data_IF_464600807615
#
_entry.id   IF_464600807615
#
_cell.length_a   1.000
_cell.length_b   1.000
_cell.length_c   1.000
_cell.angle_alpha   90.00
_cell.angle_beta   90.00
_cell.angle_gamma   90.00
#
_symmetry.space_group_name_H-M   'P 1'
#
loop_
_entity.id
_entity.type
_entity.pdbx_description
1 polymer ?
#
# COMPACT_ATOMS: atom_id res chain seq x y z
N UNK A 1 14.81 -15.74 -20.37
CA UNK A 1 14.35 -16.04 -19.16
C UNK A 1 14.84 -14.69 -17.93
N UNK A 2 15.94 -13.62 -18.33
CA UNK A 2 16.48 -12.82 -17.76
C UNK A 2 15.65 -11.89 -17.65
N UNK A 3 14.93 -11.48 -18.82
CA UNK A 3 14.47 -10.52 -19.29
C UNK A 3 12.92 -9.98 -18.33
N UNK A 4 12.24 -10.70 -18.16
CA UNK A 4 10.78 -10.61 -17.13
C UNK A 4 11.43 -10.50 -16.06
N UNK A 5 12.99 -10.82 -14.84
CA UNK A 5 13.48 -10.38 -13.83
C UNK A 5 13.53 -8.99 -13.43
N UNK A 6 14.00 -8.13 -15.28
CA UNK A 6 14.42 -7.29 -14.95
C UNK A 6 13.59 -6.00 -15.18
N UNK A 7 12.37 -6.03 -16.01
CA UNK A 7 11.17 -5.51 -15.61
C UNK A 7 10.40 -5.52 -14.55
N UNK A 8 10.01 -6.55 -13.69
CA UNK A 8 10.21 -6.35 -12.45
C UNK A 8 10.48 -5.98 -11.67
N UNK A 9 12.24 -6.03 -11.18
CA UNK A 9 12.96 -5.60 -10.72
C UNK A 9 12.27 -3.70 -10.85
N UNK A 10 12.26 -3.02 -12.07
CA UNK A 10 12.53 -1.55 -12.59
C UNK A 10 10.83 -1.46 -11.97
N UNK A 11 9.58 -1.89 -12.47
CA UNK A 11 8.47 -2.05 -11.62
C UNK A 11 8.62 -1.98 -10.38
N UNK A 12 9.04 -2.87 -9.66
CA UNK A 12 8.69 -2.70 -8.27
C UNK A 12 9.69 -1.19 -7.59
N UNK A 13 11.11 -0.91 -8.11
CA UNK A 13 11.74 0.06 -7.81
C UNK A 13 10.40 1.63 -8.20
N UNK A 14 10.05 1.60 -9.55
CA UNK A 14 9.36 2.86 -9.88
C UNK A 14 8.18 2.59 -9.13
N UNK A 15 7.44 2.01 -8.46
CA UNK A 15 6.21 1.77 -7.96
C UNK A 15 6.62 1.81 -6.31
N UNK A 16 8.10 2.00 -5.86
CA UNK A 16 8.10 2.19 -4.55
C UNK A 16 8.29 3.69 -4.44
N UNK A 17 9.08 3.97 -5.19
CA UNK A 17 9.33 5.46 -5.54
C UNK A 17 8.25 6.84 -5.44
N UNK A 18 7.10 5.74 -6.01
CA UNK A 18 5.40 5.99 -5.91
C UNK A 18 5.04 5.98 -4.97
N UNK A 19 4.95 4.79 -4.22
CA UNK A 19 4.54 4.95 -3.09
C UNK A 19 5.19 6.14 -1.83
N UNK A 20 6.62 5.82 -1.61
CA UNK A 20 7.18 7.04 -1.08
C UNK A 20 7.14 8.39 -1.07
N UNK A 21 6.22 8.43 -1.92
CA UNK A 21 6.56 9.94 -2.91
C UNK A 21 7.91 10.79 -2.70
N UNK A 22 8.77 9.70 -3.56
CA UNK A 22 9.83 10.38 -4.16
C UNK A 22 9.10 10.79 -5.57
N UNK A 23 8.22 10.77 -6.45
CA UNK A 23 7.46 10.90 -7.11
C UNK A 23 6.46 11.57 -6.80
N UNK A 24 6.18 13.49 -7.06
CA UNK A 24 4.96 14.00 -7.01
C UNK A 24 3.87 13.38 -7.88
N UNK A 25 2.71 13.69 -7.38
CA UNK A 25 1.63 13.45 -8.33
C UNK A 25 1.72 14.45 -9.02
N UNK A 26 1.01 13.56 -10.53
CA UNK A 26 1.29 14.51 -11.97
C UNK A 26 2.39 14.47 -12.43
N UNK A 27 3.36 14.49 -11.66
CA UNK A 27 4.37 14.61 -11.83
C UNK A 27 5.10 13.49 -13.13
N UNK A 28 5.89 13.84 -13.99
CA UNK A 28 6.05 13.58 -15.09
C UNK A 28 7.07 12.28 -15.05
N UNK A 29 7.60 11.14 -15.35
CA UNK A 29 8.21 10.11 -15.18
C UNK A 29 8.95 10.04 -16.58
N UNK A 30 10.56 10.52 -16.17
CA UNK A 30 11.72 10.29 -17.78
C UNK A 30 12.60 9.21 -17.58
N UNK A 31 11.76 8.44 -18.52
CA UNK A 31 12.69 7.21 -19.29
C UNK A 31 13.90 6.99 -19.40
N UNK A 32 14.52 8.01 -20.12
CA UNK A 32 15.82 8.43 -20.24
C UNK A 32 16.64 8.72 -18.80
N UNK A 33 15.76 9.01 -18.12
CA UNK A 33 16.58 9.12 -16.97
C UNK A 33 17.06 7.76 -15.92
N UNK A 34 15.53 7.35 -15.88
CA UNK A 34 15.33 5.55 -15.50
C UNK A 34 16.55 4.78 -16.49
N UNK A 35 16.69 5.12 -17.47
CA UNK A 35 17.50 4.12 -17.82
C UNK A 35 19.19 3.99 -17.66
N UNK A 36 19.20 5.56 -18.03
CA UNK A 36 20.82 5.91 -17.61
C UNK A 36 21.07 5.17 -16.40
N UNK A 37 20.07 5.38 -15.30
CA UNK A 37 20.70 5.55 -13.37
C UNK A 37 20.55 4.15 -13.39
N UNK A 38 20.04 3.01 -14.31
CA UNK A 38 19.88 1.31 -14.26
C UNK A 38 21.09 1.17 -15.26
N UNK A 39 22.05 1.61 -16.12
CA UNK A 39 22.76 1.17 -17.20
C UNK A 39 21.83 0.27 -17.99
N UNK A 40 20.65 0.54 -18.47
CA UNK A 40 19.45 -0.50 -19.53
C UNK A 40 19.12 0.42 -20.61
N UNK A 41 18.58 -0.09 -21.62
CA UNK A 41 17.83 0.31 -22.26
C UNK A 41 16.17 0.82 -22.15
N UNK A 42 15.98 1.72 -22.79
CA UNK A 42 14.37 2.43 -22.49
C UNK A 42 12.83 1.58 -22.33
N UNK A 43 13.34 0.17 -23.25
CA UNK A 43 12.11 -0.66 -23.49
C UNK A 43 11.85 -0.99 -21.95
N UNK A 44 12.76 -1.60 -21.41
CA UNK A 44 12.16 -2.69 -19.86
C UNK A 44 11.45 -1.50 -19.24
N UNK A 45 11.72 -0.19 -19.08
CA UNK A 45 11.16 0.84 -18.52
C UNK A 45 9.59 1.19 -18.96
N UNK A 46 9.75 1.47 -20.06
CA UNK A 46 8.82 1.63 -21.11
C UNK A 46 7.31 0.72 -20.03
N UNK A 47 7.74 -1.14 -19.93
CA UNK A 47 7.29 -2.00 -19.84
C UNK A 47 6.87 -2.02 -18.27
N UNK A 48 7.78 -1.97 -17.96
CA UNK A 48 7.49 -1.98 -16.18
C UNK A 48 6.30 -0.40 -16.11
N UNK A 49 6.72 1.10 -16.70
CA UNK A 49 5.38 1.45 -16.92
C UNK A 49 4.38 1.38 -17.31
N UNK A 50 3.97 0.67 -18.28
CA UNK A 50 2.65 0.06 -19.11
C UNK A 50 1.87 -0.67 -18.17
N UNK A 51 3.04 -1.63 -16.72
CA UNK A 51 2.23 -2.25 -15.79
C UNK A 51 1.80 -1.45 -14.52
N UNK A 52 2.53 -0.11 -14.19
CA UNK A 52 2.21 0.80 -13.24
C UNK A 52 0.64 1.12 -13.56
N UNK A 53 0.60 1.12 -15.00
CA UNK A 53 -0.63 1.96 -15.74
C UNK A 53 -1.75 1.30 -15.59
N UNK A 54 -1.56 -0.15 -16.28
CA UNK A 54 -2.48 -0.93 -15.73
C UNK A 54 -3.36 -0.98 -14.13
N UNK A 55 -2.11 -0.99 -13.02
CA UNK A 55 -2.81 -0.42 -11.63
C UNK A 55 -2.64 0.32 -11.12
N UNK A 56 -3.14 1.62 -12.46
CA UNK A 56 -3.26 2.93 -11.70
C UNK A 56 -2.58 3.84 -11.09
N UNK A 57 -1.51 3.44 -10.96
CA UNK A 57 -0.19 3.99 -10.60
C UNK A 57 0.42 5.56 -11.25
N UNK A 58 0.01 4.99 -12.73
CA UNK A 58 0.81 5.59 -13.78
C UNK A 58 -0.54 6.09 -14.41
N UNK A 59 -0.44 7.36 -15.56
CA UNK A 59 -1.17 7.68 -16.14
C UNK A 59 -0.61 8.00 -17.35
N UNK A 60 -1.08 7.60 -18.81
CA UNK A 60 -0.38 7.26 -20.26
C UNK A 60 -1.31 8.57 -20.78
N UNK A 61 0.16 10.05 -20.91
CA UNK A 61 -0.48 10.75 -21.83
C UNK A 61 -0.19 10.41 -23.31
N UNK A 62 -1.35 10.30 -23.79
CA UNK A 62 -0.61 10.37 -25.44
C UNK A 62 0.28 11.16 -25.88
N UNK A 63 1.70 10.47 -26.79
CA UNK A 63 2.85 12.03 -27.54
C UNK A 63 3.65 12.60 -25.77
N UNK A 64 3.02 12.60 -24.85
CA UNK A 64 3.37 13.34 -24.21
C UNK A 64 4.29 12.55 -23.12
N UNK A 65 3.78 11.32 -22.54
CA UNK A 65 4.32 10.34 -21.90
C UNK A 65 4.13 9.85 -20.24
N UNK A 66 4.30 9.47 -19.57
CA UNK A 66 4.05 8.50 -18.27
C UNK A 66 3.67 9.62 -17.27
N UNK A 67 2.76 9.90 -16.02
CA UNK A 67 2.50 10.56 -15.38
C UNK A 67 2.42 9.60 -14.26
N UNK A 68 2.65 9.93 -13.48
CA UNK A 68 1.97 9.59 -11.24
C UNK A 68 0.67 10.07 -11.46
N UNK A 69 -0.54 9.07 -11.33
CA UNK A 69 -1.54 9.50 -11.24
C UNK A 69 -1.76 10.65 -10.11
N UNK A 70 -2.42 11.60 -10.36
CA UNK A 70 -3.30 12.42 -9.67
C UNK A 70 -4.35 11.91 -8.98
N UNK A 71 -4.67 11.76 -7.18
CA UNK A 71 -5.70 11.67 -6.67
C UNK A 71 -6.38 12.71 -6.05
N UNK A 72 -7.96 12.63 -6.46
CA UNK A 72 -8.40 13.49 -5.59
C UNK A 72 -9.08 13.01 -4.11
N UNK A 73 -9.48 13.92 -3.18
CA UNK A 73 -9.57 13.37 -1.75
C UNK A 73 -11.48 12.72 -2.18
N UNK A 74 -11.84 12.85 -3.07
CA UNK A 74 -13.23 12.09 -3.73
C UNK A 74 -12.82 10.18 -3.70
N UNK A 75 -11.41 10.17 -5.04
CA UNK A 75 -10.85 8.98 -4.97
C UNK A 75 -10.39 8.30 -3.20
N UNK A 76 -9.90 9.22 -2.43
CA UNK A 76 -9.21 8.73 -1.18
C UNK A 76 -10.42 7.86 -0.52
N UNK A 77 -11.67 8.72 -0.28
CA UNK A 77 -12.60 8.14 0.35
C UNK A 77 -13.59 6.91 -0.11
N UNK A 78 -13.71 6.93 -1.55
CA UNK A 78 -13.69 5.80 -2.17
C UNK A 78 -13.07 4.40 -2.02
N UNK A 79 -11.74 4.54 -2.00
CA UNK A 79 -10.62 3.55 -1.87
C UNK A 79 -11.15 3.06 -0.26
N UNK A 80 -11.53 3.92 0.61
CA UNK A 80 -11.70 3.80 2.39
C UNK A 80 -12.62 2.78 2.29
N UNK A 81 -13.63 3.23 1.47
CA UNK A 81 -15.16 2.75 1.38
C UNK A 81 -14.57 0.67 0.95
N UNK A 82 -14.40 1.37 -0.14
CA UNK A 82 -14.27 -0.31 -0.90
C UNK A 82 -13.30 -1.39 0.26
N UNK A 83 -12.10 -0.77 1.19
CA UNK A 83 -11.37 -1.10 2.01
C UNK A 83 -12.53 -1.51 3.18
N UNK A 84 -13.17 -0.83 3.48
CA UNK A 84 -14.19 -1.18 4.74
C UNK A 84 -14.89 -2.55 4.47
N UNK A 85 -15.52 -2.55 3.26
CA UNK A 85 -16.44 -3.57 2.37
C UNK A 85 -15.57 -4.84 2.49
N UNK A 86 -14.11 -4.59 2.28
CA UNK A 86 -13.52 -6.04 1.91
C UNK A 86 -13.21 -6.08 3.38
N UNK A 87 -12.77 -5.39 4.44
CA UNK A 87 -12.09 -6.01 5.37
C UNK A 87 -13.50 -6.82 6.57
N UNK A 88 -14.43 -5.78 6.32
CA UNK A 88 -15.73 -6.70 6.59
C UNK A 88 -16.03 -7.76 6.33
N UNK A 89 -16.20 -7.96 5.41
CA UNK A 89 -16.54 -9.42 4.54
C UNK A 89 -15.07 -10.33 4.55
N UNK A 90 -13.80 -10.04 5.16
CA UNK A 90 -12.77 -11.30 5.17
C UNK A 90 -13.11 -11.60 6.86
N UNK A 91 -13.68 -10.65 7.33
CA UNK A 91 -13.87 -10.84 9.27
C UNK A 91 -14.86 -11.98 9.34
N UNK A 92 -16.05 -11.55 8.56
CA UNK A 92 -17.04 -12.65 8.38
C UNK A 92 -16.36 -13.90 7.77
N UNK A 93 -16.21 -14.18 6.92
CA UNK A 93 -15.51 -15.36 5.82
C UNK A 93 -14.37 -15.80 6.97
N UNK A 94 -13.26 -15.72 7.88
CA UNK A 94 -12.07 -15.45 7.86
C UNK A 94 -12.03 -15.61 9.49
N UNK A 95 -13.00 -15.39 10.02
CA UNK A 95 -12.60 -15.12 11.85
C UNK A 95 -11.82 -17.08 12.95
N UNK A 96 -12.56 -17.84 11.96
CA UNK A 96 -11.98 -18.83 12.61
C UNK A 96 -10.36 -19.05 12.05
N UNK A 97 -10.24 -18.53 11.06
CA UNK A 97 -9.00 -18.52 10.54
C UNK A 97 -7.74 -17.65 10.41
N UNK A 98 -8.23 -16.80 11.67
CA UNK A 98 -7.28 -15.45 12.19
C UNK A 98 -6.23 -15.93 13.68
N UNK A 99 -5.16 -15.38 12.99
CA UNK A 99 -3.88 -15.55 13.71
C UNK A 99 -4.38 -14.76 15.20
N UNK A 100 -4.84 -15.40 16.27
CA UNK A 100 -5.22 -14.17 17.29
C UNK A 100 -3.06 -14.05 18.00
N UNK A 101 -2.81 -14.87 17.93
CA UNK A 101 -1.41 -14.44 18.69
C UNK A 101 -0.34 -13.39 17.98
N UNK A 102 -1.10 -13.39 16.79
CA UNK A 102 -0.01 -12.36 15.75
C UNK A 102 -1.09 -10.74 15.93
N UNK A 103 -2.03 -11.23 16.47
CA UNK A 103 -3.05 -9.66 16.94
C UNK A 103 -2.92 -9.35 18.17
N UNK A 104 -2.84 -10.22 19.14
CA UNK A 104 -1.97 -9.88 20.51
C UNK A 104 -0.34 -9.47 20.61
N UNK A 105 0.32 -9.89 19.56
CA UNK A 105 1.28 -8.99 19.68
C UNK A 105 1.98 -8.05 18.99
N UNK A 106 0.74 -7.79 17.77
CA UNK A 106 0.35 -6.37 17.76
C UNK A 106 -0.18 -5.41 18.18
N UNK A 107 -1.00 -5.50 19.32
CA UNK A 107 -1.62 -4.70 20.14
C UNK A 107 -0.37 -4.35 21.36
N UNK A 108 0.07 -5.32 21.58
CA UNK A 108 1.19 -5.01 22.36
C UNK A 108 2.31 -3.89 22.09
N UNK A 109 2.38 -4.39 20.66
CA UNK A 109 3.33 -3.60 19.87
C UNK A 109 2.80 -1.84 19.74
N UNK A 110 1.42 -1.72 19.44
CA UNK A 110 1.13 -0.69 19.27
C UNK A 110 0.83 0.33 20.51
N UNK A 111 0.55 -0.45 21.47
CA UNK A 111 0.35 0.04 23.23
C UNK A 111 1.75 0.68 23.51
N UNK A 112 3.05 0.08 23.11
CA UNK A 112 4.16 0.59 23.37
C UNK A 112 4.72 2.09 22.53
N UNK A 113 3.85 1.95 21.03
CA UNK A 113 4.17 3.29 20.51
C UNK A 113 3.65 3.86 20.78
N UNK A 114 2.21 4.37 21.62
CA UNK A 114 1.76 5.29 21.51
C UNK A 114 2.12 5.68 22.93
N UNK A 115 3.08 5.17 24.04
CA UNK A 115 3.37 5.58 25.03
C UNK A 115 4.83 6.26 25.21
N UNK A 116 5.30 6.00 24.09
CA UNK A 116 6.77 7.00 23.75
C UNK A 116 6.30 8.22 22.62
N UNK A 117 7.63 9.37 22.67
CA UNK A 117 7.59 10.51 21.95
C UNK A 117 7.65 9.84 20.34
N UNK A 118 7.10 10.77 19.63
CA UNK A 118 6.53 11.00 18.20
C UNK A 118 8.01 10.95 17.13
N UNK A 119 8.37 9.69 16.75
CA UNK A 119 9.86 10.35 15.89
C UNK A 119 9.34 9.55 14.43
N UNK A 120 10.57 10.22 13.81
CA UNK A 120 10.40 9.73 12.50
C UNK A 120 10.43 8.25 12.46
N UNK A 121 11.11 7.26 13.05
CA UNK A 121 11.10 5.86 13.16
C UNK A 121 9.85 5.21 13.55
N UNK A 122 9.31 6.10 14.93
CA UNK A 122 7.65 5.61 15.20
C UNK A 122 6.64 5.82 13.93
N UNK A 123 6.85 6.61 13.02
CA UNK A 123 6.14 7.42 11.77
C UNK A 123 6.11 5.59 11.09
N UNK A 124 7.53 5.41 10.83
CA UNK A 124 7.63 4.03 10.18
C UNK A 124 6.92 2.54 10.27
N UNK A 125 7.42 3.01 11.90
CA UNK A 125 6.59 1.44 12.72
C UNK A 125 4.93 1.14 12.57
N UNK A 126 4.46 2.39 12.94
CA UNK A 126 3.19 2.65 12.79
C UNK A 126 2.90 2.04 11.09
N UNK A 127 3.33 2.55 9.91
CA UNK A 127 3.04 2.28 8.99
C UNK A 127 2.83 0.48 8.55
N UNK A 128 4.30 0.04 9.32
CA UNK A 128 4.11 -1.81 9.32
C UNK A 128 3.29 -1.98 9.83
N UNK A 129 2.92 -1.66 11.21
CA UNK A 129 1.30 -2.21 12.00
C UNK A 129 0.40 -2.08 11.99
N UNK A 130 0.12 -0.60 11.24
CA UNK A 130 -1.07 -0.81 10.75
C UNK A 130 -1.17 -2.00 9.72
N UNK A 131 -0.50 -1.57 8.48
CA UNK A 131 -0.35 -2.44 7.74
C UNK A 131 -0.98 -4.06 7.72
N UNK A 132 0.24 -4.55 8.45
CA UNK A 132 -0.16 -5.85 9.29
C UNK A 132 -1.53 -6.74 9.96
N UNK A 133 -1.70 -5.51 10.71
CA UNK A 133 -3.37 -5.82 11.21
C UNK A 133 -3.98 -6.32 9.80
N UNK A 134 -4.35 -5.10 9.06
CA UNK A 134 -5.33 -5.19 7.72
C UNK A 134 -5.02 -6.61 6.84
N UNK A 135 -3.47 -6.61 6.54
CA UNK A 135 -3.42 -8.17 6.15
C UNK A 135 -3.62 -9.23 7.00
N UNK A 136 -3.76 -9.14 8.39
CA UNK A 136 -4.02 -10.83 9.41
C UNK A 136 -5.51 -10.73 9.02
N UNK A 137 -6.28 -9.59 8.76
CA UNK A 137 -8.14 -9.73 8.44
C UNK A 137 -7.92 -10.24 7.17
N UNK A 138 -7.23 -9.41 5.86
CA UNK A 138 -8.09 -9.76 4.51
C UNK A 138 -6.63 -11.22 4.83
N UNK A 139 -5.96 -11.97 4.97
CA UNK A 139 -5.39 -13.38 4.58
C UNK A 139 -6.38 -13.89 5.34
N UNK A 140 -6.80 -13.90 6.44
CA UNK A 140 -7.69 -15.01 6.86
C UNK A 140 -8.82 -15.38 6.39
N UNK A 141 -9.56 -14.63 5.24
CA UNK A 141 -10.61 -15.31 3.83
C UNK A 141 -9.91 -16.03 3.00
N UNK A 142 -11.07 -16.79 2.97
CA UNK A 142 -11.05 -17.63 1.90
C UNK A 142 -10.54 -17.29 0.55
N UNK A 143 -11.51 -16.25 0.26
CA UNK A 143 -11.59 -15.80 -1.57
C UNK A 143 -10.42 -15.28 -1.79
N UNK A 144 -9.83 -15.92 -2.82
CA UNK A 144 -8.54 -15.51 -2.99
C UNK A 144 -8.72 -14.32 -4.45
N UNK A 145 -9.86 -13.91 -4.63
CA UNK A 145 -10.36 -12.79 -5.95
C UNK A 145 -10.35 -11.68 -4.89
N UNK A 146 -10.98 -11.55 -3.91
CA UNK A 146 -10.86 -10.68 -2.83
C UNK A 146 -9.37 -10.14 -2.27
N UNK A 147 -8.64 -10.93 -2.05
CA UNK A 147 -7.04 -10.42 -1.60
C UNK A 147 -6.18 -9.82 -2.98
N UNK A 148 -6.24 -10.53 -3.80
CA UNK A 148 -5.78 -10.09 -4.64
C UNK A 148 -6.13 -8.59 -5.31
N UNK A 149 -7.63 -8.53 -5.36
CA UNK A 149 -8.08 -7.08 -5.48
C UNK A 149 -7.65 -5.98 -4.23
N UNK A 150 -8.01 -6.75 -2.75
CA UNK A 150 -7.45 -5.59 -1.93
C UNK A 150 -5.70 -5.16 -2.31
N UNK A 151 -4.98 -6.17 -2.74
CA UNK A 151 -3.75 -5.68 -2.79
C UNK A 151 -3.51 -4.69 -3.55
N UNK A 152 -4.66 -4.80 -4.63
CA UNK A 152 -4.51 -3.36 -5.91
C UNK A 152 -4.93 -2.29 -4.82
N UNK A 153 -5.91 -1.82 -4.28
CA UNK A 153 -6.08 -1.08 -3.65
C UNK A 153 -5.08 -0.71 -2.15
N UNK A 154 -4.24 -1.47 -1.58
CA UNK A 154 -3.18 -1.47 -0.71
C UNK A 154 -2.31 -0.60 -0.60
N UNK A 155 -1.86 -0.32 -2.13
CA UNK A 155 -0.75 0.67 -2.42
C UNK A 155 -1.44 1.60 -2.88
N UNK A 156 -2.95 2.15 -2.89
CA UNK A 156 -3.14 3.57 -2.04
C UNK A 156 -3.44 3.80 -1.15
N UNK A 157 -3.81 3.24 -0.05
CA UNK A 157 -3.55 3.21 0.84
C UNK A 157 -2.52 3.63 1.40
N UNK A 158 -1.57 2.73 1.26
CA UNK A 158 0.22 3.55 2.05
C UNK A 158 0.24 5.14 1.15
N UNK A 159 0.18 5.50 0.23
CA UNK A 159 0.40 6.76 -0.57
C UNK A 159 -0.96 7.77 0.27
N UNK A 160 -1.72 7.24 0.60
CA UNK A 160 -2.44 8.12 1.55
C UNK A 160 -2.18 8.20 3.14
N UNK A 161 -2.16 7.61 3.47
CA UNK A 161 -1.04 7.29 4.82
C UNK A 161 0.33 8.16 5.10
N UNK A 162 1.12 8.72 4.12
CA UNK A 162 1.79 9.26 4.36
C UNK A 162 2.06 10.34 4.16
N UNK A 163 0.39 11.29 2.99
CA UNK A 163 0.14 12.59 3.12
C UNK A 163 -0.57 12.87 4.46
N UNK A 164 -0.86 11.73 4.75
CA UNK A 164 -2.22 12.62 6.29
C UNK A 164 -1.76 11.37 7.23
N UNK A 165 -0.71 11.73 7.92
CA UNK A 165 -0.79 10.49 9.15
C UNK A 165 -1.38 11.12 9.97
N UNK A 166 -2.98 10.79 10.11
CA UNK A 166 -3.66 11.01 11.40
C UNK A 166 -3.47 9.83 12.58
N UNK A 167 -2.38 10.25 13.25
CA UNK A 167 -1.47 9.20 14.37
C UNK A 167 -2.20 8.58 15.60
N UNK A 168 -2.53 8.94 16.86
CA UNK A 168 -2.95 8.91 17.88
C UNK A 168 -4.44 8.18 17.46
N UNK A 169 -5.25 8.94 17.26
CA UNK A 169 -7.02 8.24 17.12
C UNK A 169 -6.66 6.98 16.14
N UNK A 170 -5.73 6.80 15.30
CA UNK A 170 -5.84 5.37 14.61
C UNK A 170 -5.39 4.35 15.13
N UNK A 171 -4.38 4.13 15.86
CA UNK A 171 -3.97 3.20 17.16
C UNK A 171 -5.17 2.79 18.08
N UNK A 172 -5.86 3.88 18.58
CA UNK A 172 -6.32 3.75 19.81
C UNK A 172 -7.66 2.86 18.93
N UNK A 173 -8.02 2.71 17.89
CA UNK A 173 -9.31 2.49 16.85
C UNK A 173 -8.94 0.97 16.46
N UNK A 174 -7.63 0.38 16.24
CA UNK A 174 -7.43 -0.08 15.88
C UNK A 174 -6.91 -1.12 17.03
N UNK A 175 -6.39 -0.73 18.06
CA UNK A 175 -6.50 -1.54 19.57
C UNK A 175 -7.92 -2.11 20.02
N UNK A 176 -8.77 -1.23 19.92
CA UNK A 176 -10.41 -1.28 20.26
C UNK A 176 -10.58 -2.76 19.19
N UNK A 177 -10.65 -2.39 18.07
CA UNK A 177 -11.12 -2.88 17.22
C UNK A 177 -10.56 -4.83 16.91
N UNK A 178 -8.96 -5.08 17.36
CA UNK A 178 -8.17 -5.72 18.10
C UNK A 178 -8.96 -6.74 19.41
N UNK A 179 -9.36 -5.77 20.18
CA UNK A 179 -10.08 -6.02 21.53
C UNK A 179 -11.70 -6.72 21.18
N UNK A 180 -11.97 -6.21 20.13
CA UNK A 180 -13.47 -6.71 19.75
C UNK A 180 -13.16 -8.23 19.03
N UNK A 181 -11.91 -8.61 18.02
CA UNK A 181 -12.18 -9.85 17.07
C UNK A 181 -11.35 -10.47 18.51
N UNK A 182 -11.10 -10.10 19.56
CA UNK A 182 -10.44 -11.43 20.38
C UNK A 182 -11.20 -12.10 21.62
N UNK A 183 -12.71 -11.40 21.41
CA UNK A 183 -13.73 -11.74 22.28
C UNK A 183 -14.31 -12.98 21.09
#
# INVERSE_FOLDING_TARGET
MLKNGLVDQIYNIIKDKIINLEFGFGERIDIQKIAEEFGISQTPVREALNRLAKDKLVTISPRKGYYVTEMSLEDVQEIYEIRKIFEIYALEDGMENINFNELEKLKKKMKKELQGKITNGKRKIKFETDKKLHLLIVDSCKNRKLKEMYSQIHDFIKIFQRINPGFKETLEEHMALIDTILK
#
